data_IF_704693894365
#
_entry.id   IF_704693894365
#
_cell.length_a   1.000
_cell.length_b   1.000
_cell.length_c   1.000
_cell.angle_alpha   90.00
_cell.angle_beta   90.00
_cell.angle_gamma   90.00
#
_symmetry.space_group_name_H-M   'P 1'
#
loop_
_entity.id
_entity.type
_entity.pdbx_description
1 polymer ?
#
# COMPACT_ATOMS: atom_id res chain seq x y z
N UNK A 1 30.33 6.19 28.99
CA UNK A 1 29.52 5.11 28.60
C UNK A 1 28.34 5.17 29.11
N UNK A 2 27.18 5.59 28.43
CA UNK A 2 25.87 5.97 28.80
C UNK A 2 24.95 4.68 28.65
N UNK A 3 24.94 3.82 29.62
CA UNK A 3 23.55 2.42 29.23
C UNK A 3 22.41 2.45 29.04
N UNK A 4 22.43 2.26 27.31
CA UNK A 4 21.44 2.15 26.89
C UNK A 4 20.42 1.62 27.48
N UNK A 5 18.83 3.10 27.22
CA UNK A 5 18.11 2.50 27.47
C UNK A 5 17.05 1.30 27.02
N UNK A 6 16.95 0.10 27.75
CA UNK A 6 16.33 -1.27 27.22
C UNK A 6 15.30 -1.01 26.62
N UNK A 7 14.51 -1.01 25.32
CA UNK A 7 13.44 -0.80 24.41
C UNK A 7 12.11 -1.45 25.61
N UNK A 8 11.12 -0.64 25.76
CA UNK A 8 10.24 -1.26 26.37
C UNK A 8 9.11 -2.49 25.49
N UNK A 9 8.20 -3.17 26.43
CA UNK A 9 7.87 -4.41 25.88
C UNK A 9 7.14 -4.14 24.51
N UNK A 10 6.80 -3.02 24.46
CA UNK A 10 5.52 -2.50 23.45
C UNK A 10 6.67 -2.56 22.36
N UNK A 11 7.66 -2.23 22.31
CA UNK A 11 8.43 -1.61 21.10
C UNK A 11 9.50 -3.11 20.68
N UNK A 12 9.47 -3.99 22.02
CA UNK A 12 9.97 -5.27 20.85
C UNK A 12 8.78 -6.13 20.83
N UNK A 13 7.74 -5.78 20.96
CA UNK A 13 6.17 -6.41 20.00
C UNK A 13 6.10 -5.66 18.57
N UNK A 14 6.19 -4.77 18.57
CA UNK A 14 6.42 -3.81 17.10
C UNK A 14 7.83 -4.36 16.26
N UNK A 15 8.57 -4.23 16.67
CA UNK A 15 10.02 -5.05 15.89
C UNK A 15 9.71 -6.37 15.76
N UNK A 16 9.21 -7.52 16.15
CA UNK A 16 9.01 -8.52 16.12
C UNK A 16 7.79 -8.59 14.91
N UNK A 17 6.76 -7.70 15.35
CA UNK A 17 5.54 -7.45 14.23
C UNK A 17 5.83 -7.05 12.95
N UNK A 18 7.31 -6.45 12.78
CA UNK A 18 7.79 -5.68 11.33
C UNK A 18 8.44 -6.79 11.00
N UNK A 19 8.80 -7.69 11.91
CA UNK A 19 9.79 -8.69 10.84
C UNK A 19 8.74 -9.98 10.59
N UNK A 20 8.14 -10.29 11.43
CA UNK A 20 6.90 -10.95 10.67
C UNK A 20 5.59 -10.47 8.77
N UNK A 21 6.08 -9.16 9.19
CA UNK A 21 5.42 -8.57 7.72
C UNK A 21 6.17 -8.71 6.85
N UNK A 22 7.76 -8.71 6.79
CA UNK A 22 8.84 -9.07 6.06
C UNK A 22 8.95 -10.26 5.07
N UNK A 23 8.48 -11.11 6.03
CA UNK A 23 8.64 -12.45 6.18
C UNK A 23 7.19 -12.53 4.94
N UNK A 24 6.10 -12.19 5.39
CA UNK A 24 4.80 -12.29 4.50
C UNK A 24 5.18 -11.29 3.36
N UNK A 25 5.83 -10.25 3.08
CA UNK A 25 5.90 -9.66 1.91
C UNK A 25 6.66 -10.41 0.68
N UNK A 26 7.50 -11.42 1.18
CA UNK A 26 8.04 -11.80 0.20
C UNK A 26 7.18 -13.51 -0.35
N UNK A 27 6.64 -14.25 0.42
CA UNK A 27 5.36 -15.10 0.35
C UNK A 27 4.23 -14.49 -0.63
N UNK A 28 3.72 -12.68 -0.12
CA UNK A 28 2.86 -12.50 -1.75
C UNK A 28 3.80 -11.85 -2.61
N UNK A 29 5.03 -11.96 -2.29
CA UNK A 29 5.73 -11.58 -3.58
C UNK A 29 6.08 -12.53 -4.35
N UNK A 30 6.33 -13.82 -3.99
CA UNK A 30 6.47 -15.02 -4.83
C UNK A 30 4.97 -15.57 -5.52
N UNK A 31 3.62 -15.31 -5.18
CA UNK A 31 2.76 -15.44 -5.28
C UNK A 31 2.22 -14.29 -6.69
N UNK A 32 2.41 -13.11 -6.39
CA UNK A 32 1.88 -12.36 -7.14
C UNK A 32 2.60 -12.37 -8.34
N UNK A 33 4.40 -12.65 -8.49
CA UNK A 33 4.76 -12.58 -9.66
C UNK A 33 4.74 -14.18 -10.16
N UNK A 34 4.54 -14.83 -9.43
CA UNK A 34 3.95 -16.48 -10.66
C UNK A 34 2.97 -16.27 -10.84
N UNK A 35 1.77 -15.54 -10.89
CA UNK A 35 0.55 -15.24 -11.41
C UNK A 35 0.21 -14.28 -12.70
N UNK A 36 1.31 -13.48 -12.65
CA UNK A 36 1.44 -12.47 -14.07
C UNK A 36 2.23 -12.89 -14.77
N UNK A 37 1.61 -12.27 -16.14
CA UNK A 37 2.61 -12.93 -17.72
C UNK A 37 4.16 -12.43 -17.43
N UNK A 38 4.60 -13.93 -18.03
CA UNK A 38 6.13 -13.99 -18.23
C UNK A 38 6.51 -12.48 -19.23
N UNK A 39 7.62 -11.65 -18.44
CA UNK A 39 8.25 -10.93 -19.35
C UNK A 39 7.50 -9.41 -19.27
N UNK A 40 6.90 -9.21 -17.91
CA UNK A 40 6.12 -8.31 -17.65
C UNK A 40 6.83 -7.41 -16.59
N UNK A 41 7.04 -6.38 -16.51
CA UNK A 41 7.64 -5.42 -15.04
C UNK A 41 6.29 -5.33 -14.34
N UNK A 42 6.91 -5.60 -12.49
CA UNK A 42 5.98 -5.45 -11.76
C UNK A 42 6.06 -4.94 -10.34
N UNK A 43 5.34 -3.55 -9.76
CA UNK A 43 6.14 -3.40 -8.64
C UNK A 43 4.96 -3.20 -7.54
N UNK A 44 5.27 -3.40 -6.43
CA UNK A 44 3.63 -3.16 -5.35
C UNK A 44 4.32 -2.97 -4.39
N UNK A 45 3.68 -2.76 -3.22
CA UNK A 45 4.15 -1.99 -1.94
C UNK A 45 3.56 -2.86 -0.82
N UNK A 46 4.64 -3.91 -0.55
CA UNK A 46 4.17 -4.94 0.66
C UNK A 46 3.31 -4.52 2.38
N UNK A 47 4.17 -3.05 2.13
CA UNK A 47 3.32 -2.28 3.04
C UNK A 47 2.38 -1.69 3.22
N UNK A 48 2.10 -1.26 2.03
CA UNK A 48 0.63 -0.75 1.81
C UNK A 48 -0.90 -1.74 1.76
N UNK A 49 -0.11 -3.01 0.82
CA UNK A 49 -0.79 -4.33 1.21
C UNK A 49 -1.12 -4.41 2.67
N UNK A 50 -0.57 -4.93 3.87
CA UNK A 50 -0.74 -5.17 4.97
C UNK A 50 -1.76 -3.86 5.49
N UNK A 51 -1.55 -2.73 5.22
CA UNK A 51 -2.14 -1.74 5.64
C UNK A 51 -3.84 -2.01 5.68
N UNK A 52 -3.98 -2.29 4.12
CA UNK A 52 -5.59 -2.89 3.82
C UNK A 52 -5.88 -3.87 4.22
N UNK A 53 -5.13 -4.77 4.51
CA UNK A 53 -5.26 -5.62 5.04
C UNK A 53 -5.77 -5.47 7.01
N UNK A 54 -4.78 -4.52 7.33
CA UNK A 54 -5.36 -3.71 8.94
C UNK A 54 -6.53 -3.91 8.74
N UNK A 55 -7.04 -2.95 7.96
CA UNK A 55 -8.22 -1.28 7.88
C UNK A 55 -9.09 -3.12 7.72
N UNK A 56 -9.40 -3.54 6.88
CA UNK A 56 -9.96 -4.64 6.77
C UNK A 56 -10.29 -5.97 8.02
N UNK A 57 -9.19 -5.98 8.73
CA UNK A 57 -8.94 -6.72 10.14
C UNK A 57 -10.05 -6.44 11.00
N UNK A 58 -9.75 -4.82 10.74
CA UNK A 58 -10.42 -3.84 12.03
C UNK A 58 -11.83 -3.29 11.25
N UNK A 59 -12.52 -4.01 10.08
CA UNK A 59 -13.82 -3.75 9.95
C UNK A 59 -14.93 -4.22 10.42
N UNK A 60 -16.34 -3.86 10.39
CA UNK A 60 -17.18 -4.13 10.63
C UNK A 60 -17.53 -5.67 10.58
N UNK A 61 -16.88 -6.63 9.52
CA UNK A 61 -17.42 -8.19 9.10
C UNK A 61 -16.67 -9.22 10.35
N UNK A 62 -16.86 -8.75 11.58
CA UNK A 62 -16.74 -9.79 12.26
C UNK A 62 -15.30 -10.60 12.31
N UNK A 63 -15.12 -11.55 13.53
CA UNK A 63 -14.13 -12.31 14.01
C UNK A 63 -13.51 -12.79 13.00
N UNK A 64 -14.09 -13.75 12.67
CA UNK A 64 -13.87 -14.77 11.50
C UNK A 64 -12.60 -14.32 10.33
N UNK A 65 -12.94 -13.30 9.41
CA UNK A 65 -12.25 -12.33 8.32
C UNK A 65 -11.11 -11.76 9.56
N UNK A 66 -11.15 -11.54 10.22
CA UNK A 66 -10.11 -10.67 11.74
C UNK A 66 -9.31 -11.51 11.63
N UNK A 67 -9.62 -12.67 12.47
CA UNK A 67 -8.91 -14.05 12.70
C UNK A 67 -7.83 -14.60 11.57
N UNK A 68 -8.39 -14.53 10.04
CA UNK A 68 -7.27 -15.30 9.62
C UNK A 68 -6.51 -14.05 8.80
N UNK A 69 -7.13 -12.70 8.50
CA UNK A 69 -5.81 -11.49 8.36
C UNK A 69 -5.17 -11.57 9.87
N UNK A 70 -5.26 -12.16 11.10
CA UNK A 70 -4.35 -12.33 12.00
C UNK A 70 -3.42 -13.17 11.73
N UNK A 71 -3.87 -14.38 11.61
CA UNK A 71 -3.05 -15.66 11.03
C UNK A 71 -2.39 -15.34 10.20
N UNK A 72 -2.41 -14.92 9.07
CA UNK A 72 -1.71 -14.14 7.85
C UNK A 72 -0.31 -13.43 8.48
N UNK A 73 -1.24 -12.53 9.07
CA UNK A 73 -0.08 -11.16 9.48
C UNK A 73 0.47 -11.85 10.46
N UNK A 74 0.56 -12.71 11.16
CA UNK A 74 0.90 -13.15 12.37
C UNK A 74 1.08 -12.40 13.47
N UNK A 75 -0.15 -11.83 13.62
CA UNK A 75 -0.17 -10.57 14.60
C UNK A 75 -1.23 -11.30 15.47
N UNK A 76 -0.99 -10.90 17.16
CA UNK A 76 -2.12 -11.17 17.75
C UNK A 76 -3.50 -11.08 18.21
N UNK A 77 -3.12 -9.47 17.73
CA UNK A 77 -4.58 -8.40 18.00
C UNK A 77 -4.72 -7.55 17.34
N UNK A 78 -5.62 -7.02 17.22
CA UNK A 78 -5.54 -5.13 16.04
C UNK A 78 -5.09 -4.57 16.79
N UNK A 79 -5.01 -4.62 18.15
CA UNK A 79 -3.48 -3.32 18.64
C UNK A 79 -2.35 -3.18 18.40
N UNK A 80 -1.49 -4.56 18.21
CA UNK A 80 -0.50 -5.25 17.78
C UNK A 80 -0.30 -4.41 16.20
N UNK A 81 -1.34 -4.80 15.23
CA UNK A 81 -1.33 -4.46 13.93
C UNK A 81 -1.87 -2.62 13.58
N UNK A 82 -2.30 -2.01 14.79
CA UNK A 82 -2.67 -0.33 14.49
C UNK A 82 -1.02 -0.22 15.09
N UNK A 83 -0.22 -0.56 15.98
CA UNK A 83 0.63 0.11 16.57
C UNK A 83 1.77 -0.04 15.16
N UNK A 84 1.44 -1.05 14.40
CA UNK A 84 2.95 -1.41 13.40
C UNK A 84 2.11 -0.26 12.67
N UNK A 85 0.75 0.00 11.97
CA UNK A 85 0.48 0.41 11.12
C UNK A 85 0.94 1.69 11.48
N UNK A 86 0.62 2.43 12.42
CA UNK A 86 0.90 3.65 13.32
C UNK A 86 2.29 3.86 12.74
N UNK A 87 3.18 3.18 13.01
CA UNK A 87 4.57 3.22 12.65
C UNK A 87 5.20 3.15 11.46
N UNK A 88 4.41 2.64 10.28
CA UNK A 88 4.59 2.90 9.29
C UNK A 88 4.06 4.06 8.37
N UNK A 89 3.01 4.29 9.22
CA UNK A 89 2.29 6.09 8.51
C UNK A 89 3.02 7.12 8.93
N UNK A 90 3.92 6.67 10.14
CA UNK A 90 4.51 8.19 10.59
C UNK A 90 6.16 7.90 10.29
N UNK A 91 6.62 6.92 9.64
CA UNK A 91 8.73 6.78 9.49
C UNK A 91 8.12 6.64 8.24
N UNK A 92 7.62 5.53 7.23
CA UNK A 92 7.53 4.80 6.03
C UNK A 92 7.28 5.78 5.09
N UNK A 93 5.82 6.01 5.24
CA UNK A 93 4.81 6.75 4.19
C UNK A 93 4.94 8.57 4.75
N UNK A 94 5.16 8.91 5.32
CA UNK A 94 5.57 10.22 5.57
C UNK A 94 6.19 10.65 4.37
N UNK A 95 6.12 11.89 3.90
CA UNK A 95 6.36 12.97 2.42
C UNK A 95 7.96 13.21 3.46
N UNK A 96 9.12 12.90 3.06
CA UNK A 96 9.97 13.45 3.68
C UNK A 96 11.36 14.36 2.60
N UNK A 97 10.17 14.88 1.50
CA UNK A 97 10.84 16.06 0.56
C UNK A 97 11.07 17.54 1.17
N UNK A 98 10.86 17.64 1.67
CA UNK A 98 11.22 19.03 2.34
C UNK A 98 12.70 18.74 3.79
N UNK A 99 12.90 17.63 3.77
CA UNK A 99 14.08 17.25 4.09
C UNK A 99 15.41 16.90 3.56
N UNK A 100 15.33 16.67 2.18
CA UNK A 100 15.94 16.45 0.97
C UNK A 100 15.69 14.97 0.78
N UNK A 101 14.93 14.48 2.06
CA UNK A 101 14.40 12.58 1.25
C UNK A 101 13.40 12.57 -0.20
N UNK A 102 13.15 11.35 -0.19
CA UNK A 102 12.30 11.14 -0.99
C UNK A 102 10.35 11.73 -0.71
N UNK A 103 10.46 11.83 -1.71
CA UNK A 103 8.36 12.23 -2.09
C UNK A 103 7.86 11.26 -1.86
N UNK A 104 6.90 11.27 -1.02
CA UNK A 104 6.14 9.60 -0.94
C UNK A 104 4.34 10.45 -0.75
N UNK A 105 3.47 10.15 -1.47
CA UNK A 105 2.20 10.36 -0.86
C UNK A 105 1.65 8.72 -0.98
N UNK A 106 0.98 8.70 0.35
CA UNK A 106 0.38 7.20 0.58
C UNK A 106 -1.24 7.81 0.28
N UNK A 107 -2.15 6.83 -0.09
CA UNK A 107 -3.56 7.10 0.39
C UNK A 107 -4.57 5.60 0.31
N UNK A 108 -5.55 5.98 1.55
CA UNK A 108 -5.94 4.73 2.18
C UNK A 108 -7.37 5.06 1.66
N UNK A 109 -8.34 4.49 1.36
CA UNK A 109 -9.70 4.67 0.87
C UNK A 109 -10.69 3.18 1.20
N UNK A 110 -11.76 3.44 2.43
CA UNK A 110 -12.84 2.58 2.28
C UNK A 110 -13.95 3.15 1.97
N UNK A 111 -14.65 2.72 0.64
CA UNK A 111 -16.12 2.80 0.14
C UNK A 111 -17.25 1.30 0.93
N UNK A 112 -17.69 1.91 1.75
CA UNK A 112 -19.12 0.81 1.88
C UNK A 112 -20.28 1.16 1.16
N UNK A 113 -21.29 0.11 1.12
CA UNK A 113 -22.13 -0.17 0.37
C UNK A 113 -23.52 0.65 1.48
N UNK A 114 -23.89 1.57 1.20
CA UNK A 114 -24.93 2.49 2.15
C UNK A 114 -25.88 2.38 3.00
N UNK A 115 -26.22 0.74 2.36
CA UNK A 115 -27.26 0.02 2.74
C UNK A 115 -26.62 -0.94 3.94
N UNK A 116 -25.54 -1.13 4.39
CA UNK A 116 -24.97 -2.20 4.97
C UNK A 116 -25.05 -1.13 6.76
N UNK A 117 -25.38 -2.01 7.93
CA UNK A 117 -25.71 -1.51 9.28
C UNK A 117 -24.11 -1.35 9.69
N UNK A 118 -23.39 0.17 9.95
CA UNK A 118 -21.79 0.44 10.17
C UNK A 118 -22.08 1.68 11.83
N UNK A 119 -21.23 0.64 12.25
CA UNK A 119 -21.17 1.45 13.70
C UNK A 119 -20.42 2.66 13.28
N UNK A 120 -20.56 4.28 14.04
CA UNK A 120 -20.00 5.08 14.10
C UNK A 120 -18.29 5.19 14.34
N UNK A 121 -18.03 4.46 15.68
CA UNK A 121 -17.27 3.81 15.75
C UNK A 121 -16.31 3.44 14.97
N UNK A 122 -16.68 2.74 13.53
CA UNK A 122 -15.67 2.49 12.39
C UNK A 122 -14.98 3.65 11.44
N UNK A 123 -16.34 4.61 11.59
CA UNK A 123 -15.92 6.01 10.58
C UNK A 123 -14.75 7.38 11.33
N UNK A 124 -14.69 7.09 12.65
CA UNK A 124 -13.41 7.23 13.70
C UNK A 124 -12.05 6.56 13.57
N UNK A 125 -12.51 5.10 13.86
CA UNK A 125 -11.07 4.23 12.99
C UNK A 125 -10.56 4.39 11.81
N UNK A 126 -10.96 4.83 10.56
CA UNK A 126 -10.45 4.82 9.24
C UNK A 126 -10.51 6.13 9.34
N UNK A 127 -10.96 7.06 9.22
CA UNK A 127 -10.57 8.37 9.24
C UNK A 127 -9.58 8.85 10.58
N UNK A 128 -9.64 8.63 11.70
CA UNK A 128 -8.63 8.99 12.65
C UNK A 128 -7.08 8.19 12.77
N UNK A 129 -7.51 6.98 12.60
CA UNK A 129 -6.51 5.77 12.96
C UNK A 129 -5.49 5.27 11.82
N UNK A 130 -6.54 5.31 10.87
CA UNK A 130 -5.89 4.69 9.38
C UNK A 130 -5.56 6.14 8.53
N UNK A 131 -6.14 7.50 8.68
CA UNK A 131 -6.16 8.17 7.55
C UNK A 131 -6.55 7.80 6.45
N UNK A 132 -7.50 7.30 6.53
CA UNK A 132 -8.48 6.46 5.37
C UNK A 132 -9.52 7.45 4.90
N UNK A 133 -10.04 7.81 3.67
CA UNK A 133 -10.89 8.42 3.09
C UNK A 133 -12.15 7.56 3.52
N UNK A 134 -13.18 8.09 4.08
CA UNK A 134 -14.14 6.60 4.35
C UNK A 134 -15.42 7.75 3.53
N UNK A 135 -16.10 6.33 3.12
CA UNK A 135 -17.51 7.16 1.91
C UNK A 135 -18.41 5.91 2.30
N UNK A 136 -20.19 6.65 2.42
CA UNK A 136 -20.50 5.12 2.15
C UNK A 136 -21.35 5.57 0.53
N UNK A 137 -21.48 4.95 0.31
CA UNK A 137 -21.79 4.49 -1.65
C UNK A 137 -22.79 3.38 -1.47
N UNK A 138 -23.74 4.01 -3.13
CA UNK A 138 -24.64 3.29 -3.72
C UNK A 138 -23.66 2.24 -4.80
N UNK A 139 -23.36 1.21 -4.33
CA UNK A 139 -23.10 -0.09 -5.52
C UNK A 139 -24.01 -0.87 -5.56
N UNK A 140 -25.34 -0.81 -5.03
CA UNK A 140 -26.37 -1.48 -5.13
C UNK A 140 -27.47 -1.01 -6.56
N UNK A 141 -27.32 0.24 -6.57
CA UNK A 141 -28.13 1.23 -7.89
C UNK A 141 -26.68 1.32 -8.87
N UNK A 142 -25.78 2.52 -8.47
CA UNK A 142 -24.88 3.15 -8.77
C UNK A 142 -23.56 2.53 -9.02
N UNK A 143 -23.33 1.51 -9.09
CA UNK A 143 -21.79 0.51 -9.30
C UNK A 143 -21.04 1.51 -10.10
N UNK A 144 -21.20 1.52 -11.24
CA UNK A 144 -19.90 2.57 -12.67
C UNK A 144 -20.00 3.44 -12.00
N UNK A 145 -20.59 4.66 -11.59
CA UNK A 145 -20.71 5.78 -11.21
C UNK A 145 -19.65 6.02 -9.57
N UNK A 146 -19.66 4.78 -8.81
CA UNK A 146 -19.28 5.12 -7.96
C UNK A 146 -17.98 4.16 -8.08
N UNK A 147 -17.56 3.53 -9.02
CA UNK A 147 -16.14 2.90 -9.78
C UNK A 147 -15.72 4.54 -10.43
N UNK A 148 -16.16 5.32 -10.93
CA UNK A 148 -15.36 6.47 -11.45
C UNK A 148 -14.87 7.14 -10.43
N UNK A 149 -15.71 7.83 -9.58
CA UNK A 149 -15.68 8.38 -8.15
C UNK A 149 -14.28 8.33 -7.58
N UNK A 150 -14.36 6.17 -7.37
CA UNK A 150 -13.21 5.75 -6.33
C UNK A 150 -11.96 5.84 -7.38
N UNK A 151 -12.09 6.10 -8.96
CA UNK A 151 -10.91 6.37 -9.77
C UNK A 151 -10.72 7.81 -9.82
N UNK A 152 -11.20 8.66 -9.38
CA UNK A 152 -10.80 9.91 -9.56
C UNK A 152 -10.43 10.27 -8.13
N UNK A 153 -11.09 9.66 -7.26
CA UNK A 153 -10.38 10.01 -5.74
C UNK A 153 -9.06 9.72 -6.02
N UNK A 154 -8.57 8.29 -6.00
CA UNK A 154 -6.93 7.75 -6.76
C UNK A 154 -6.30 8.78 -7.56
N UNK A 155 -7.15 9.27 -8.84
CA UNK A 155 -6.24 10.38 -9.14
C UNK A 155 -5.75 11.61 -8.71
N UNK A 156 -6.42 12.08 -8.12
CA UNK A 156 -6.42 13.51 -7.11
C UNK A 156 -5.19 13.37 -6.29
N UNK A 157 -5.37 12.13 -5.51
CA UNK A 157 -4.88 11.92 -4.40
C UNK A 157 -3.34 11.13 -4.60
N UNK A 158 -2.71 10.93 -6.02
CA UNK A 158 -1.58 10.69 -6.78
C UNK A 158 -1.08 11.65 -7.58
N UNK A 159 -1.67 12.63 -7.46
CA UNK A 159 -1.16 13.61 -8.39
C UNK A 159 -1.08 13.52 -9.70
N UNK A 160 -2.10 12.92 -10.55
CA UNK A 160 -2.35 11.87 -11.79
C UNK A 160 -2.30 10.57 -11.76
N UNK A 161 -1.01 9.94 -11.40
CA UNK A 161 -0.10 9.12 -11.72
C UNK A 161 -0.71 7.54 -11.71
N UNK A 162 -1.94 7.53 -11.02
CA UNK A 162 -3.05 6.93 -10.56
C UNK A 162 -3.99 6.83 -11.53
N UNK A 163 -4.64 6.44 -12.97
CA UNK A 163 -5.78 6.39 -13.39
C UNK A 163 -6.46 5.43 -13.88
N UNK A 164 -6.20 4.43 -13.20
CA UNK A 164 -7.17 2.96 -14.12
C UNK A 164 -6.90 1.71 -12.73
N UNK A 165 -7.14 2.47 -11.27
CA UNK A 165 -7.17 1.56 -10.31
C UNK A 165 -8.18 0.40 -10.11
N UNK A 166 -9.49 0.62 -11.02
CA UNK A 166 -10.04 -0.24 -11.05
C UNK A 166 -11.18 -0.47 -12.15
N UNK A 167 -10.87 -1.40 -13.05
CA UNK A 167 -11.11 -1.83 -14.30
C UNK A 167 -12.40 -2.06 -14.85
N UNK A 168 -12.77 -1.62 -15.50
CA UNK A 168 -14.65 -1.87 -15.86
C UNK A 168 -14.93 -3.44 -15.26
N UNK A 169 -16.22 -3.45 -14.38
CA UNK A 169 -16.70 -4.61 -13.61
C UNK A 169 -16.13 -5.10 -12.38
N UNK A 170 -14.95 -4.34 -12.20
CA UNK A 170 -14.23 -4.80 -10.87
C UNK A 170 -15.10 -4.51 -9.91
N UNK A 171 -15.77 -3.83 -10.03
CA UNK A 171 -16.97 -3.42 -8.84
C UNK A 171 -18.62 -3.69 -9.43
N UNK A 172 -19.33 -4.08 -8.73
CA UNK A 172 -21.29 -4.46 -9.10
C UNK A 172 -21.97 -3.98 -8.30
N UNK A 173 -23.10 -4.32 -8.25
CA UNK A 173 -24.45 -4.35 -7.21
C UNK A 173 -24.36 -4.95 -5.95
N UNK A 174 -23.45 -6.09 -6.20
CA UNK A 174 -22.70 -6.90 -5.32
C UNK A 174 -22.45 -6.40 -4.45
N UNK A 175 -21.00 -5.49 -4.96
CA UNK A 175 -20.37 -5.00 -4.00
C UNK A 175 -20.20 -4.34 -2.35
N UNK A 176 -19.81 -4.96 -1.47
CA UNK A 176 -20.23 -4.32 -0.36
C UNK A 176 -19.45 -3.21 0.43
N UNK A 177 -18.35 -3.59 -0.15
CA UNK A 177 -17.02 -2.65 0.23
C UNK A 177 -15.92 -2.93 -0.49
N UNK A 178 -15.52 -1.81 -1.01
CA UNK A 178 -13.98 -1.46 -1.61
C UNK A 178 -12.81 -0.73 -0.38
N UNK A 179 -12.24 -1.44 -0.88
CA UNK A 179 -10.73 -0.96 0.15
C UNK A 179 -9.57 -0.24 -1.21
N UNK A 180 -9.38 0.76 -0.78
CA UNK A 180 -8.27 1.33 -1.73
C UNK A 180 -7.30 1.77 -1.35
N UNK A 181 -6.10 1.33 -1.95
CA UNK A 181 -4.99 1.45 -1.50
C UNK A 181 -4.02 2.51 -2.92
N UNK A 182 -2.96 3.40 -2.31
CA UNK A 182 -2.64 3.88 -3.39
C UNK A 182 -0.92 4.57 -2.78
N UNK A 183 0.12 4.22 -3.47
CA UNK A 183 1.58 4.86 -2.98
C UNK A 183 2.27 5.20 -3.90
N UNK A 184 3.11 6.92 -4.67
CA UNK A 184 3.44 7.25 -5.11
C UNK A 184 5.00 7.45 -4.21
N UNK A 185 5.72 7.27 -4.68
CA UNK A 185 7.39 7.49 -4.26
C UNK A 185 8.30 7.78 -5.76
N UNK A 186 8.92 9.16 -5.57
CA UNK A 186 9.95 9.65 -5.93
C UNK A 186 11.32 9.85 -5.02
N UNK A 187 12.37 9.65 -5.33
CA UNK A 187 13.50 9.39 -4.92
C UNK A 187 14.17 9.92 -5.29
N UNK A 188 15.56 11.06 -4.82
CA UNK A 188 16.79 11.84 -5.22
C UNK A 188 17.93 10.53 -5.00
N UNK A 189 18.73 10.21 -5.82
CA UNK A 189 19.80 9.22 -5.42
C UNK A 189 20.46 10.15 -4.65
N UNK A 190 21.41 10.42 -3.78
CA UNK A 190 22.01 10.54 -2.59
C UNK A 190 23.50 11.30 -3.53
N UNK A 191 23.61 10.48 -4.00
CA UNK A 191 25.08 11.05 -5.54
C UNK A 191 24.22 10.78 -6.97
N UNK A 192 23.75 11.98 -7.17
CA UNK A 192 23.46 11.77 -8.74
C UNK A 192 24.37 11.12 -9.69
N UNK A 193 23.53 10.67 -10.91
CA UNK A 193 24.19 10.20 -11.95
C UNK A 193 24.59 11.60 -13.53
N UNK A 194 25.45 11.55 -13.39
CA UNK A 194 25.87 12.51 -14.64
C UNK A 194 24.90 12.22 -15.50
N UNK A 195 24.42 13.00 -16.38
CA UNK A 195 23.11 12.69 -17.47
C UNK A 195 24.28 12.23 -18.68
N UNK A 196 25.88 13.39 -18.90
CA UNK A 196 26.24 13.15 -19.57
C UNK A 196 27.09 11.99 -20.38
N UNK A 197 26.97 10.72 -18.93
CA UNK A 197 27.29 9.58 -18.94
C UNK A 197 26.16 8.36 -19.12
N UNK A 198 25.32 8.93 -19.36
CA UNK A 198 23.87 8.16 -19.80
C UNK A 198 24.17 7.70 -21.10
N UNK A 199 23.75 6.35 -22.07
CA UNK A 199 23.61 6.00 -22.65
C UNK A 199 22.90 5.25 -23.58
N UNK A 200 22.38 5.18 -24.68
CA UNK A 200 21.79 4.00 -25.32
C UNK A 200 22.71 2.58 -25.60
N UNK A 201 21.88 1.40 -24.16
CA UNK A 201 22.54 0.28 -24.11
C UNK A 201 21.55 -1.12 -25.02
N UNK A 202 21.97 -2.38 -25.26
CA UNK A 202 21.23 -3.02 -25.32
C UNK A 202 20.58 -3.74 -23.77
N UNK A 203 19.47 -3.82 -23.36
CA UNK A 203 18.79 -4.53 -22.58
C UNK A 203 18.09 -6.38 -22.99
N UNK A 204 19.10 -7.14 -22.64
CA UNK A 204 18.61 -8.12 -22.98
C UNK A 204 17.88 -8.53 -22.19
N UNK A 205 16.38 -8.69 -23.00
CA UNK A 205 14.76 -9.62 -22.05
C UNK A 205 15.17 -10.75 -21.46
N UNK A 206 14.02 -11.47 -20.86
CA UNK A 206 14.09 -12.85 -20.83
C UNK A 206 13.46 -13.53 -21.67
N UNK A 207 12.81 -12.89 -22.92
CA UNK A 207 12.21 -13.53 -24.04
C UNK A 207 13.68 -13.96 -24.94
N UNK A 208 15.18 -13.67 -24.47
CA UNK A 208 16.23 -13.95 -25.45
C UNK A 208 16.34 -12.34 -26.56
N UNK A 209 15.85 -11.36 -26.37
CA UNK A 209 15.27 -10.52 -27.56
C UNK A 209 16.41 -9.29 -26.76
N UNK A 210 17.40 -8.11 -27.62
CA UNK A 210 17.87 -7.29 -26.71
C UNK A 210 16.77 -5.92 -27.51
N UNK A 211 16.33 -4.94 -26.46
CA UNK A 211 15.79 -3.67 -26.45
C UNK A 211 17.21 -2.74 -26.52
N UNK A 212 17.05 -1.02 -26.91
CA UNK A 212 17.85 -0.43 -26.53
C UNK A 212 17.39 0.25 -25.48
N UNK A 213 18.05 0.82 -24.43
CA UNK A 213 17.40 1.88 -23.33
C UNK A 213 18.80 2.57 -22.66
N UNK A 214 18.22 3.50 -21.99
CA UNK A 214 19.39 4.65 -21.03
C UNK A 214 20.01 3.87 -20.34
N UNK A 215 21.33 3.85 -20.64
CA UNK A 215 21.88 3.42 -18.88
C UNK A 215 22.65 4.42 -18.44
N UNK A 216 22.46 4.88 -16.85
CA UNK A 216 23.41 5.41 -16.07
C UNK A 216 24.70 5.06 -15.95
N UNK A 217 25.92 5.97 -16.87
CA UNK A 217 27.36 5.70 -15.91
C UNK A 217 27.88 6.25 -15.33
N UNK A 218 28.41 5.29 -14.35
CA UNK A 218 29.21 6.64 -13.45
C UNK A 218 30.34 6.92 -13.91
N UNK A 219 31.10 7.81 -13.39
CA UNK A 219 32.96 7.97 -13.38
C UNK A 219 33.44 7.37 -12.58
N UNK A 220 34.11 6.43 -12.86
CA UNK A 220 34.89 5.27 -11.88
C UNK A 220 36.76 6.07 -11.46
#
# INVERSE_FOLDING_TARGET
MNPSSLPSKSTIGVEKAIKNQKDIALIVSKHLFSTKAKHSNSVFSPALINSALTLAASGPDGSSVSNEIFSFLRSSSTDELNAVFSKLVSVVFADHSSHGGPKITSVNGVWIEQTLPIDSSFKDLFENVFKAAFDRVDFLTNAEQVRIELIKWAEDHTNGLIKDLLPPGSVSRQTGCVFGNALFFKGAWEVPFDKSYTKDTEFQLLSGTSVSMPFNGVVS
#
